data_IF_014163337007
#
_entry.id   IF_014163337007
#
_cell.length_a   1.000
_cell.length_b   1.000
_cell.length_c   1.000
_cell.angle_alpha   90.00
_cell.angle_beta   90.00
_cell.angle_gamma   90.00
#
_symmetry.space_group_name_H-M   'P 1'
#
loop_
_entity.id
_entity.type
_entity.pdbx_description
1 polymer ?
#
# COMPACT_ATOMS: atom_id res chain seq x y z
N UNK A 1 29.17 -11.27 -11.92
CA UNK A 1 29.58 -11.52 -10.28
C UNK A 1 30.44 -10.65 -9.36
N UNK A 2 29.67 -10.70 -7.99
CA UNK A 2 30.29 -10.61 -6.43
C UNK A 2 30.91 -9.00 -7.02
N UNK A 3 30.66 -8.37 -5.47
CA UNK A 3 30.40 -8.14 -4.43
C UNK A 3 29.85 -7.28 -3.78
N UNK A 4 28.58 -7.80 -2.53
CA UNK A 4 28.87 -7.71 -1.32
C UNK A 4 29.94 -6.41 -1.13
N UNK A 5 29.22 -5.46 -0.49
CA UNK A 5 29.48 -4.94 1.28
C UNK A 5 28.01 -4.38 1.48
N UNK A 6 27.48 -5.46 2.21
CA UNK A 6 26.90 -5.16 3.43
C UNK A 6 27.22 -4.66 4.77
N UNK A 7 26.71 -3.32 4.85
CA UNK A 7 27.60 -2.51 5.76
C UNK A 7 26.30 -1.97 6.79
N UNK A 8 25.92 -2.80 7.91
CA UNK A 8 25.44 -2.34 9.03
C UNK A 8 24.78 -1.03 9.19
N UNK A 9 23.78 -1.36 9.54
CA UNK A 9 23.02 -0.44 10.06
C UNK A 9 23.31 -0.53 11.76
N UNK A 10 23.64 -0.23 12.09
CA UNK A 10 23.71 0.01 13.75
C UNK A 10 22.44 0.59 14.51
N UNK A 11 21.64 -0.89 14.63
CA UNK A 11 20.56 -0.28 15.64
C UNK A 11 21.02 -0.09 17.12
N UNK A 12 20.88 1.27 17.48
CA UNK A 12 20.70 1.71 18.97
C UNK A 12 19.73 0.56 19.62
N UNK A 13 20.44 -0.20 19.93
CA UNK A 13 19.50 -1.01 20.97
C UNK A 13 18.82 -0.66 22.51
N UNK A 14 17.28 -0.18 21.83
CA UNK A 14 17.06 0.34 23.24
C UNK A 14 16.89 -1.16 24.06
N UNK A 15 17.65 -0.87 25.32
CA UNK A 15 17.73 -1.84 26.80
C UNK A 15 16.66 -1.77 27.13
N UNK A 16 15.89 -3.06 26.78
CA UNK A 16 14.63 -3.61 27.71
C UNK A 16 15.30 -4.83 28.53
N UNK A 17 15.63 -4.21 30.20
CA UNK A 17 16.11 -5.00 30.84
C UNK A 17 15.26 -5.91 30.91
N UNK A 18 15.25 -7.12 31.30
CA UNK A 18 14.37 -8.14 31.55
C UNK A 18 15.21 -9.56 30.93
N UNK A 19 16.31 -10.50 31.79
CA UNK A 19 16.78 -11.59 32.10
C UNK A 19 15.97 -12.66 31.39
N UNK A 20 16.49 -13.41 30.47
CA UNK A 20 15.72 -14.57 29.79
C UNK A 20 14.71 -14.62 28.79
N UNK A 21 14.36 -14.34 27.57
CA UNK A 21 13.46 -15.26 26.60
C UNK A 21 14.61 -15.22 25.38
N UNK A 22 14.58 -16.31 25.02
CA UNK A 22 14.61 -17.74 23.69
C UNK A 22 15.04 -16.64 22.42
N UNK A 23 16.28 -16.90 22.15
CA UNK A 23 16.30 -17.14 20.14
C UNK A 23 15.27 -17.17 19.26
N UNK A 24 13.82 -17.80 19.45
CA UNK A 24 12.70 -17.96 19.06
C UNK A 24 12.26 -16.66 18.80
N UNK A 25 12.04 -15.91 19.97
CA UNK A 25 11.81 -14.27 19.35
C UNK A 25 12.91 -13.33 19.07
N UNK A 26 13.41 -13.36 18.72
CA UNK A 26 14.08 -12.54 17.46
C UNK A 26 14.34 -12.97 16.58
N UNK A 27 14.13 -14.67 16.15
CA UNK A 27 13.48 -15.03 14.77
C UNK A 27 12.27 -15.28 13.89
N UNK A 28 11.55 -15.13 15.07
CA UNK A 28 9.88 -14.20 15.10
C UNK A 28 9.87 -12.68 14.58
N UNK A 29 10.59 -12.14 14.79
CA UNK A 29 10.74 -10.91 14.66
C UNK A 29 11.63 -10.56 13.47
N UNK A 30 12.74 -11.30 12.97
CA UNK A 30 13.41 -10.94 12.11
C UNK A 30 12.51 -11.06 10.65
N UNK A 31 11.62 -12.54 10.86
CA UNK A 31 10.62 -13.15 10.17
C UNK A 31 9.57 -12.01 9.82
N UNK A 32 9.36 -11.70 10.69
CA UNK A 32 8.20 -10.81 10.71
C UNK A 32 8.34 -9.01 9.93
N UNK A 33 9.61 -8.49 10.23
CA UNK A 33 10.17 -7.56 9.77
C UNK A 33 10.63 -7.50 8.27
N UNK A 34 11.27 -8.93 7.98
CA UNK A 34 11.31 -9.38 6.99
C UNK A 34 10.14 -9.49 5.63
N UNK A 35 9.03 -10.01 6.34
CA UNK A 35 8.05 -10.36 5.93
C UNK A 35 7.05 -8.60 5.59
N UNK A 36 7.22 -7.96 6.80
CA UNK A 36 6.91 -6.63 6.64
C UNK A 36 7.13 -5.58 5.14
N UNK A 37 8.74 -5.54 5.40
CA UNK A 37 9.66 -4.83 4.51
C UNK A 37 8.92 -5.21 2.74
N UNK A 38 8.99 -6.50 2.62
CA UNK A 38 8.49 -7.18 1.33
C UNK A 38 6.75 -6.69 0.80
N UNK A 39 5.94 -6.98 2.18
CA UNK A 39 4.50 -6.54 2.27
C UNK A 39 4.91 -4.76 1.84
N UNK A 40 5.75 -4.04 2.45
CA UNK A 40 5.69 -2.29 2.03
C UNK A 40 6.28 -2.35 0.99
N UNK A 41 6.85 -3.19 -0.06
CA UNK A 41 7.40 -2.37 -1.44
C UNK A 41 6.65 -3.51 -2.24
N UNK A 42 5.67 -4.32 -1.79
CA UNK A 42 4.42 -5.04 -2.59
C UNK A 42 3.58 -3.58 -2.58
N UNK A 43 2.63 -3.19 -1.54
CA UNK A 43 2.09 -2.16 -1.82
C UNK A 43 2.14 -0.83 -2.46
N UNK A 44 3.98 -0.50 -2.42
CA UNK A 44 4.28 0.66 -3.13
C UNK A 44 4.18 0.29 -4.96
N UNK A 45 4.79 -1.11 -4.84
CA UNK A 45 4.56 -1.53 -6.08
C UNK A 45 3.06 -1.69 -7.22
N UNK A 46 2.25 -2.12 -6.61
CA UNK A 46 0.89 -2.28 -6.21
C UNK A 46 0.16 -1.08 -6.80
N UNK A 47 0.13 -0.01 -5.89
CA UNK A 47 -0.09 1.48 -6.06
C UNK A 47 0.77 2.21 -7.13
N UNK A 48 1.73 1.68 -7.40
CA UNK A 48 2.41 2.19 -8.33
C UNK A 48 1.94 1.95 -10.04
N UNK A 49 1.87 0.29 -10.03
CA UNK A 49 1.01 -0.06 -11.23
C UNK A 49 -0.16 0.61 -11.47
N UNK A 50 -1.11 0.69 -10.37
CA UNK A 50 -2.32 1.05 -10.98
C UNK A 50 -2.24 2.64 -11.09
N UNK A 51 -1.75 3.20 -11.27
CA UNK A 51 -1.74 4.65 -11.80
C UNK A 51 -1.13 4.47 -12.76
N UNK A 52 -0.07 3.26 -13.17
CA UNK A 52 0.13 3.77 -14.75
C UNK A 52 -0.75 2.85 -15.73
N UNK A 53 -1.36 1.98 -15.13
CA UNK A 53 -2.81 1.33 -15.89
C UNK A 53 -4.16 1.65 -15.48
N UNK A 54 -4.22 2.99 -14.88
CA UNK A 54 -5.60 3.45 -14.13
C UNK A 54 -6.63 3.43 -14.53
N UNK A 55 -6.89 3.34 -15.68
CA UNK A 55 -7.66 3.21 -17.13
C UNK A 55 -8.57 1.66 -17.53
N UNK A 56 -7.27 1.51 -17.58
CA UNK A 56 -7.65 -0.43 -17.62
C UNK A 56 -7.89 -1.35 -16.24
N UNK A 57 -7.67 -0.69 -14.98
CA UNK A 57 -8.09 -1.22 -13.61
C UNK A 57 -8.96 -0.73 -13.45
N UNK A 58 -9.37 0.86 -13.76
CA UNK A 58 -10.89 0.93 -14.01
C UNK A 58 -12.02 0.66 -14.45
N UNK A 59 -11.87 0.11 -15.93
CA UNK A 59 -12.91 -0.97 -16.54
C UNK A 59 -12.65 -2.02 -15.93
N UNK A 60 -12.14 -2.37 -14.91
CA UNK A 60 -11.98 -3.91 -14.17
C UNK A 60 -12.55 -3.37 -12.96
N UNK A 61 -12.53 -2.22 -12.58
CA UNK A 61 -12.78 -1.68 -11.11
C UNK A 61 -14.55 -2.32 -10.51
N UNK A 62 -14.44 -3.53 -8.96
CA UNK A 62 -15.45 -3.00 -8.82
C UNK A 62 -15.93 -2.08 -7.93
N UNK A 63 -16.97 -1.82 -8.49
CA UNK A 63 -17.76 -0.33 -7.75
C UNK A 63 -17.99 -0.46 -6.52
N UNK A 64 -18.18 -2.14 -5.74
CA UNK A 64 -18.21 -2.19 -4.49
C UNK A 64 -17.33 -2.71 -3.54
N UNK A 65 -16.23 -2.21 -3.82
CA UNK A 65 -15.79 -2.99 -2.82
C UNK A 65 -15.22 -1.96 -1.43
N UNK A 66 -16.39 -2.54 -0.87
CA UNK A 66 -16.24 -1.51 1.33
C UNK A 66 -14.88 -1.76 1.74
N UNK A 67 -14.96 -0.39 1.84
CA UNK A 67 -13.48 0.37 2.86
C UNK A 67 -13.45 -0.45 3.81
N UNK A 68 -12.45 -1.16 4.37
CA UNK A 68 -11.83 -1.79 5.53
C UNK A 68 -11.62 -0.74 6.16
N UNK A 69 -12.01 -1.61 8.23
CA UNK A 69 -11.63 -0.88 8.83
C UNK A 69 -9.82 -0.60 9.37
N UNK A 70 -9.48 0.63 9.35
CA UNK A 70 -7.87 0.75 9.59
C UNK A 70 -7.80 1.11 11.18
N UNK A 71 -6.71 0.69 11.48
CA UNK A 71 -6.53 1.14 13.62
C UNK A 71 -6.01 3.05 13.17
N UNK A 72 -5.49 3.34 12.63
CA UNK A 72 -5.24 4.86 12.25
C UNK A 72 -6.29 5.35 11.43
N UNK A 73 -6.51 6.62 12.17
CA UNK A 73 -8.04 7.61 11.61
C UNK A 73 -7.20 8.10 10.19
N UNK A 74 -6.15 8.49 10.23
CA UNK A 74 -4.86 8.43 8.68
C UNK A 74 -5.16 8.25 8.00
N UNK A 75 -4.87 6.76 7.96
CA UNK A 75 -5.25 5.48 7.24
C UNK A 75 -6.31 5.17 6.56
N UNK A 76 -7.39 5.42 7.91
CA UNK A 76 -8.80 5.17 7.20
C UNK A 76 -9.05 6.46 6.15
N UNK A 77 -8.78 7.73 6.44
CA UNK A 77 -9.49 8.77 5.79
C UNK A 77 -8.71 8.89 4.26
N UNK A 78 -7.34 8.30 4.40
CA UNK A 78 -6.69 7.90 3.20
C UNK A 78 -7.49 7.06 2.08
N UNK A 79 -7.82 5.90 3.05
CA UNK A 79 -8.44 4.73 2.33
C UNK A 79 -9.84 5.10 1.98
N UNK A 80 -10.77 6.44 2.77
CA UNK A 80 -11.91 6.60 2.05
C UNK A 80 -11.75 7.41 0.70
N UNK A 81 -10.75 8.37 0.79
CA UNK A 81 -10.13 9.77 -0.21
C UNK A 81 -10.12 8.57 -1.67
N UNK A 82 -9.18 7.44 -1.28
CA UNK A 82 -8.74 6.45 -2.27
C UNK A 82 -10.19 5.63 -3.24
N UNK A 83 -10.93 5.00 -2.09
CA UNK A 83 -12.20 4.42 -2.78
C UNK A 83 -12.90 5.83 -3.77
N UNK A 84 -13.18 7.03 -3.31
CA UNK A 84 -14.14 7.95 -4.12
C UNK A 84 -13.22 8.11 -5.53
N UNK A 85 -11.90 8.17 -5.04
CA UNK A 85 -10.93 8.95 -6.52
C UNK A 85 -10.84 7.39 -7.48
N UNK A 86 -11.08 6.16 -6.90
CA UNK A 86 -11.36 4.85 -8.23
C UNK A 86 -12.89 4.89 -8.66
N UNK A 87 -13.77 5.32 -7.59
CA UNK A 87 -14.74 5.47 -8.24
C UNK A 87 -15.33 6.91 -9.22
N UNK A 88 -14.50 7.54 -9.31
CA UNK A 88 -14.76 8.78 -9.84
C UNK A 88 -14.32 8.21 -11.64
N UNK A 89 -13.37 7.73 -10.82
CA UNK A 89 -12.08 6.91 -12.85
C UNK A 89 -12.98 6.08 -12.94
N UNK A 90 -13.62 4.76 -12.34
CA UNK A 90 -14.84 4.15 -12.96
C UNK A 90 -16.29 4.58 -13.52
N UNK A 91 -16.43 5.62 -12.81
CA UNK A 91 -17.56 6.53 -13.42
C UNK A 91 -17.30 7.60 -14.90
N UNK A 92 -15.94 7.59 -14.99
CA UNK A 92 -15.55 8.63 -15.76
C UNK A 92 -15.33 7.49 -17.13
N UNK A 93 -14.50 6.50 -16.63
CA UNK A 93 -14.69 5.49 -17.70
C UNK A 93 -15.76 5.27 -18.83
N UNK A 94 -16.87 4.61 -17.47
CA UNK A 94 -18.32 4.14 -18.29
C UNK A 94 -18.80 5.28 -18.72
N UNK A 95 -18.48 6.33 -18.37
CA UNK A 95 -19.18 7.65 -19.07
C UNK A 95 -18.62 7.90 -19.95
N UNK A 96 -17.68 7.17 -20.56
CA UNK A 96 -17.17 7.60 -22.01
C UNK A 96 -16.54 8.94 -21.71
N UNK A 97 -16.31 9.59 -20.77
CA UNK A 97 -15.55 11.43 -20.28
C UNK A 97 -14.28 11.37 -20.91
N UNK A 98 -13.62 11.43 -21.70
CA UNK A 98 -12.43 11.70 -21.63
C UNK A 98 -11.54 12.87 -21.80
N UNK A 99 -12.37 13.64 -21.26
CA UNK A 99 -11.53 15.16 -20.65
C UNK A 99 -11.76 14.66 -18.86
N UNK A 100 -12.05 13.54 -18.29
CA UNK A 100 -13.02 13.31 -17.20
C UNK A 100 -11.75 12.39 -16.58
N UNK A 101 -11.41 11.45 -17.65
CA UNK A 101 -10.47 10.41 -17.24
C UNK A 101 -8.86 11.13 -17.76
N UNK A 102 -8.64 12.14 -18.37
CA UNK A 102 -6.95 12.52 -18.80
C UNK A 102 -6.99 13.55 -17.10
N UNK A 103 -8.19 14.10 -17.00
CA UNK A 103 -7.80 14.90 -15.51
C UNK A 103 -7.57 13.80 -13.94
N UNK A 104 -8.41 12.66 -14.33
CA UNK A 104 -7.94 11.70 -13.05
C UNK A 104 -6.64 11.06 -13.53
N UNK A 105 -6.12 10.75 -14.09
CA UNK A 105 -4.89 10.30 -14.84
C UNK A 105 -4.22 11.51 -14.37
N UNK A 106 -4.18 12.96 -14.62
CA UNK A 106 -3.19 13.36 -14.33
C UNK A 106 -3.08 13.49 -12.52
N UNK A 107 -4.18 13.68 -12.00
CA UNK A 107 -4.09 12.98 -10.25
C UNK A 107 -3.47 12.04 -9.93
N UNK A 108 -3.25 11.07 -11.06
CA UNK A 108 -2.72 9.37 -10.64
C UNK A 108 -1.47 9.45 -10.16
N UNK A 109 -0.53 11.09 -10.44
CA UNK A 109 0.70 10.93 -9.76
C UNK A 109 0.86 11.87 -8.28
N UNK A 110 -0.43 12.14 -8.56
CA UNK A 110 -0.21 12.89 -6.74
C UNK A 110 -0.81 11.61 -6.21
N UNK A 111 -1.93 10.78 -6.54
CA UNK A 111 -2.01 9.85 -5.67
C UNK A 111 -1.24 8.89 -5.66
N UNK A 112 -0.63 8.60 -6.37
CA UNK A 112 0.92 7.76 -6.56
C UNK A 112 1.56 8.26 -4.99
N UNK A 113 2.13 9.79 -5.15
CA UNK A 113 2.58 10.19 -4.06
C UNK A 113 2.36 10.39 -2.78
N UNK A 114 1.15 10.60 -2.57
CA UNK A 114 0.12 10.37 -1.49
C UNK A 114 0.27 8.79 -1.10
N UNK A 115 -0.29 8.11 -1.81
CA UNK A 115 -0.16 6.71 -1.37
C UNK A 115 1.38 6.20 -0.64
N UNK A 116 2.55 6.76 -1.56
CA UNK A 116 3.53 5.91 -0.79
C UNK A 116 4.01 6.99 0.82
N UNK A 117 3.32 8.13 1.29
CA UNK A 117 3.68 8.76 2.31
C UNK A 117 2.57 8.29 3.18
N UNK A 118 1.57 7.51 2.93
CA UNK A 118 0.30 6.78 3.50
C UNK A 118 1.50 5.56 3.90
N UNK A 119 1.80 5.09 3.12
CA UNK A 119 2.02 3.61 2.84
C UNK A 119 3.36 3.65 4.28
N UNK A 120 4.25 4.63 4.36
CA UNK A 120 5.37 4.84 4.99
C UNK A 120 4.77 4.99 6.67
N UNK A 121 3.56 5.57 6.88
CA UNK A 121 3.19 5.77 8.06
C UNK A 121 2.08 4.65 8.42
N UNK A 122 1.97 3.72 7.66
CA UNK A 122 1.03 2.58 8.10
C UNK A 122 1.72 1.41 9.23
N UNK A 123 1.03 0.96 9.91
CA UNK A 123 1.55 -0.29 10.82
C UNK A 123 1.29 -1.35 9.73
N UNK A 124 2.36 -2.69 10.23
CA UNK A 124 2.28 -3.49 9.43
C UNK A 124 0.83 -4.34 9.02
N UNK A 125 0.54 -4.16 9.94
CA UNK A 125 -1.38 -4.45 9.70
C UNK A 125 -2.55 -4.05 9.01
N UNK A 126 -1.92 -2.30 9.28
CA UNK A 126 -2.45 -1.51 7.82
C UNK A 126 -2.51 -1.77 6.69
N UNK A 127 -0.91 -2.01 6.42
CA UNK A 127 -0.09 -2.12 4.93
C UNK A 127 -0.88 -3.27 4.38
N UNK A 128 -0.85 -4.20 5.65
CA UNK A 128 -1.74 -5.96 4.76
C UNK A 128 -2.74 -5.68 4.81
N UNK A 129 -3.30 -5.16 5.46
CA UNK A 129 -5.12 -4.67 4.62
C UNK A 129 -5.31 -3.77 3.61
N UNK A 130 -4.54 -2.87 3.17
CA UNK A 130 -4.24 -1.74 2.37
C UNK A 130 -3.87 -2.58 1.17
N UNK A 131 -2.83 -3.60 1.49
CA UNK A 131 -2.60 -4.51 0.22
C UNK A 131 -3.69 -5.13 -0.34
N UNK A 132 -4.38 -6.22 0.40
CA UNK A 132 -5.26 -6.62 0.23
C UNK A 132 -6.51 -6.44 -0.06
N UNK A 133 -6.87 -5.13 -0.02
CA UNK A 133 -8.05 -4.26 -0.04
C UNK A 133 -8.01 -3.95 -1.39
N UNK A 134 -6.52 -3.17 -1.95
CA UNK A 134 -6.14 -2.36 -3.65
C UNK A 134 -6.13 -3.04 -4.52
N UNK A 135 -5.98 -4.77 -4.12
CA UNK A 135 -6.09 -6.05 -4.87
C UNK A 135 -7.15 -6.01 -4.93
N UNK A 136 -8.25 -6.19 -4.29
CA UNK A 136 -9.22 -6.73 -4.40
C UNK A 136 -9.91 -5.63 -5.32
N UNK A 137 -10.02 -3.99 -5.57
CA UNK A 137 -10.38 -2.92 -6.23
C UNK A 137 -9.98 -3.38 -7.30
N UNK A 138 -8.59 -3.87 -7.96
CA UNK A 138 -8.04 -4.04 -9.16
C UNK A 138 -7.99 -5.14 -10.42
N UNK A 139 -8.34 -6.19 -9.13
CA UNK A 139 -8.51 -7.74 -9.63
C UNK A 139 -10.07 -8.13 -9.67
N UNK A 140 -10.87 -8.28 -10.73
CA UNK A 140 -11.48 -9.01 -10.92
C UNK A 140 -11.46 -10.64 -10.90
N UNK A 141 -12.31 -11.45 -10.56
CA UNK A 141 -12.57 -12.25 -10.48
C UNK A 141 -13.05 -12.82 -12.21
#
# INVERSE_FOLDING_TARGET
>A
MKKLILSALAASVLVVSCKNTTEKAAKDLENAMDKVEKKAEQATNEVKKTAENLVDDAKKAVSSVEVPKFKSPEVQKFADEYANYYKEVSEAVKSGSAEKVQQLQTKATEWATKSQEYLSKMTAEDAKTWSEWVTKLTQNQ
#
